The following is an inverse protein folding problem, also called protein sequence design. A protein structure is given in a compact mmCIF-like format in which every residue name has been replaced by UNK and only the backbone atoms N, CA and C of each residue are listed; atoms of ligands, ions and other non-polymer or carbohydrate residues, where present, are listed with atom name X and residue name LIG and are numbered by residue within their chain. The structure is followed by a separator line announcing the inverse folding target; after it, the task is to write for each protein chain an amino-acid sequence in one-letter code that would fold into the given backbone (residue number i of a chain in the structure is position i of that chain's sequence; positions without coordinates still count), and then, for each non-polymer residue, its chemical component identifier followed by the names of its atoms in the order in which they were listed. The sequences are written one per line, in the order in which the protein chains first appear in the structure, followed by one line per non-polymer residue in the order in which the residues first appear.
data_IF_997488916676
#
_entry.id   IF_997488916676
#
_cell.length_a   1.000
_cell.length_b   1.000
_cell.length_c   1.000
_cell.angle_alpha   90.00
_cell.angle_beta   90.00
_cell.angle_gamma   90.00
#
_symmetry.space_group_name_H-M   'P 1'
#
loop_
_entity.id
_entity.type
_entity.pdbx_description
1 polymer ?
#
# COMPACT_ATOMS: atom_id res chain seq x y z
N UNK A 1 -8.89 22.02 -9.68
CA UNK A 1 -8.07 20.66 -9.34
C UNK A 1 -9.07 19.91 -10.35
N UNK A 2 -8.52 18.84 -11.01
CA UNK A 2 -9.58 17.66 -11.66
C UNK A 2 -9.32 16.71 -10.62
N UNK A 3 -11.11 15.71 -9.87
CA UNK A 3 -10.88 14.47 -9.08
C UNK A 3 -11.15 14.07 -10.55
N UNK A 4 -9.63 13.07 -10.89
CA UNK A 4 -9.78 11.99 -11.77
C UNK A 4 -10.31 11.14 -10.87
N UNK A 5 -11.53 10.87 -11.03
CA UNK A 5 -12.69 9.15 -11.38
C UNK A 5 -11.77 8.09 -11.36
N UNK A 6 -10.75 7.80 -10.61
CA UNK A 6 -10.00 6.29 -11.08
C UNK A 6 -11.64 5.34 -10.49
N UNK A 7 -11.60 4.41 -11.90
CA UNK A 7 -12.47 3.18 -11.65
C UNK A 7 -11.72 2.47 -10.89
N UNK A 8 -11.88 1.97 -9.77
CA UNK A 8 -11.47 0.75 -9.28
C UNK A 8 -12.23 -0.19 -9.77
N UNK A 9 -11.36 -0.48 -10.89
CA UNK A 9 -11.81 -2.04 -11.84
C UNK A 9 -11.75 -3.38 -10.89
N UNK A 10 -10.84 -3.42 -9.96
CA UNK A 10 -10.17 -4.81 -9.44
C UNK A 10 -10.19 -4.31 -7.70
N UNK A 11 -11.12 -5.16 -7.09
CA UNK A 11 -10.99 -5.40 -6.01
C UNK A 11 -9.34 -5.65 -4.93
N UNK A 12 -8.43 -6.23 -5.92
CA UNK A 12 -7.22 -6.12 -5.87
C UNK A 12 -6.29 -4.90 -5.49
N UNK A 13 -6.73 -3.65 -6.35
CA UNK A 13 -6.03 -2.29 -6.35
C UNK A 13 -6.93 -1.81 -5.25
N UNK A 14 -8.13 -2.11 -5.00
CA UNK A 14 -8.80 -1.42 -3.55
C UNK A 14 -7.93 -2.26 -2.47
N UNK A 15 -7.43 -3.26 -2.56
CA UNK A 15 -7.19 -4.23 -1.21
C UNK A 15 -5.44 -3.24 -1.05
N UNK A 16 -4.73 -3.05 -2.06
CA UNK A 16 -3.15 -2.68 -1.88
C UNK A 16 -3.24 -1.20 -2.22
N UNK A 17 -4.55 -0.01 -2.35
CA UNK A 17 -4.23 1.41 -2.03
C UNK A 17 -4.73 1.51 -0.60
N UNK A 18 -5.57 0.81 0.01
CA UNK A 18 -5.60 0.93 1.44
C UNK A 18 -4.74 0.17 2.23
N UNK A 19 -4.04 -0.54 1.79
CA UNK A 19 -2.68 -0.87 2.18
C UNK A 19 -1.02 -0.15 2.59
N UNK A 20 -1.71 0.62 0.94
CA UNK A 20 -0.51 1.73 0.98
C UNK A 20 -1.03 2.95 1.85
N UNK A 21 -2.34 3.40 2.59
CA UNK A 21 -2.18 4.34 2.81
C UNK A 21 -2.51 4.06 4.21
N UNK A 22 -2.74 2.67 4.71
CA UNK A 22 -1.99 2.12 6.31
C UNK A 22 -0.60 2.09 6.56
N UNK A 23 0.05 2.66 5.62
CA UNK A 23 1.65 2.55 5.46
C UNK A 23 2.00 1.25 5.56
N UNK A 24 1.79 -0.20 4.68
CA UNK A 24 1.96 -1.29 4.83
C UNK A 24 1.79 -2.33 6.03
N UNK A 25 1.21 -1.77 7.23
CA UNK A 25 0.99 -2.20 8.38
C UNK A 25 -0.05 -3.33 8.66
N UNK A 26 -0.08 -4.24 9.02
CA UNK A 26 -1.10 -4.80 9.25
C UNK A 26 -1.73 -4.48 10.54
N UNK A 27 -1.23 -3.85 11.54
CA UNK A 27 -1.91 -3.64 12.74
C UNK A 27 -2.87 -2.15 12.37
N UNK A 28 -2.54 -1.30 11.65
CA UNK A 28 -3.02 -0.17 11.30
C UNK A 28 -4.33 -0.22 10.16
N UNK A 29 -3.94 -1.46 9.13
CA UNK A 29 -5.22 -2.14 8.51
C UNK A 29 -6.33 -2.42 9.01
N UNK A 30 -6.07 -3.43 10.25
CA UNK A 30 -7.17 -3.71 10.99
C UNK A 30 -7.75 -3.16 12.10
N UNK A 31 -7.13 -1.91 12.54
CA UNK A 31 -7.82 -0.76 12.81
C UNK A 31 -8.95 -0.43 11.78
N UNK A 32 -7.97 0.00 10.77
CA UNK A 32 -8.86 0.78 9.29
C UNK A 32 -10.25 0.06 9.39
N UNK A 33 -10.36 -1.34 9.34
CA UNK A 33 -11.13 -2.36 8.70
C UNK A 33 -12.22 -2.45 10.18
N UNK A 34 -11.88 -2.17 11.86
CA UNK A 34 -12.31 -1.91 12.53
C UNK A 34 -13.26 -0.80 12.52
N UNK A 35 -12.79 0.34 12.50
CA UNK A 35 -13.45 1.43 12.22
C UNK A 35 -14.73 1.31 10.67
N UNK A 36 -14.10 0.65 9.83
CA UNK A 36 -14.53 1.08 8.78
C UNK A 36 -16.04 -0.17 8.53
N UNK A 37 -15.92 -1.49 9.44
CA UNK A 37 -16.58 -2.52 9.22
C UNK A 37 -18.03 -2.40 8.47
N UNK A 38 -18.91 -1.21 9.62
CA UNK A 38 -20.23 -0.69 9.29
C UNK A 38 -20.56 -0.45 8.18
N UNK A 39 -19.68 0.57 7.61
CA UNK A 39 -19.74 0.66 6.26
C UNK A 39 -19.43 0.11 5.05
N UNK A 40 -18.24 -0.47 5.09
CA UNK A 40 -18.03 -1.60 4.25
C UNK A 40 -18.68 -2.72 4.37
N UNK A 41 -19.65 -3.21 5.48
CA UNK A 41 -20.56 -4.27 5.00
C UNK A 41 -21.57 -3.97 4.49
N UNK A 42 -22.46 -2.99 5.10
CA UNK A 42 -23.47 -2.10 4.06
C UNK A 42 -23.49 -1.93 2.55
N UNK A 43 -22.05 -1.30 2.34
CA UNK A 43 -21.95 -0.88 0.98
C UNK A 43 -21.44 -2.52 0.33
N UNK A 44 -21.07 -3.49 1.14
CA UNK A 44 -20.60 -4.89 0.33
C UNK A 44 -21.98 -5.32 0.39
N UNK A 45 -23.36 -5.01 0.98
CA UNK A 45 -24.66 -6.27 1.11
C UNK A 45 -25.28 -6.87 0.07
N UNK A 46 -24.84 -5.57 -0.59
CA UNK A 46 -25.87 -5.68 -2.55
C UNK A 46 -24.58 -6.92 -3.01
N UNK A 47 -23.03 -6.87 -3.15
CA UNK A 47 -22.24 -7.68 -3.52
C UNK A 47 -22.73 -8.97 -2.49
N UNK A 48 -23.04 -9.36 -1.67
CA UNK A 48 -22.79 -10.83 -0.64
C UNK A 48 -24.45 -11.30 -1.18
N UNK A 49 -25.37 -10.10 -1.41
CA UNK A 49 -26.92 -10.48 -1.61
C UNK A 49 -26.47 -11.53 -2.82
N UNK A 50 -25.79 -10.86 -4.11
CA UNK A 50 -25.09 -11.17 -5.56
C UNK A 50 -24.54 -12.45 -5.39
N UNK A 51 -23.49 -13.18 -4.24
CA UNK A 51 -23.13 -13.93 -4.41
C UNK A 51 -23.94 -15.24 -4.01
N UNK A 52 -24.83 -14.46 -2.64
CA UNK A 52 -25.39 -15.88 -2.22
C UNK A 52 -26.67 -16.14 -3.43
N UNK A 53 -27.02 -15.75 -4.07
CA UNK A 53 -27.79 -15.73 -5.15
C UNK A 53 -27.39 -16.52 -6.11
N UNK A 54 -25.95 -16.30 -6.62
CA UNK A 54 -24.92 -16.60 -7.34
C UNK A 54 -24.95 -17.90 -7.48
N UNK A 55 -24.59 -18.26 -6.33
CA UNK A 55 -24.20 -19.88 -5.64
C UNK A 55 -25.28 -20.99 -5.71
N UNK A 56 -26.59 -20.14 -4.95
CA UNK A 56 -27.35 -21.04 -4.89
C UNK A 56 -28.08 -21.18 -6.40
N UNK A 57 -28.14 -20.44 -7.19
CA UNK A 57 -28.16 -21.07 -8.56
C UNK A 57 -27.21 -21.67 -9.54
N UNK A 58 -25.97 -21.81 -9.11
CA UNK A 58 -24.78 -22.63 -9.28
C UNK A 58 -25.04 -23.92 -8.96
N UNK A 59 -25.63 -24.15 -8.31
CA UNK A 59 -25.86 -25.18 -6.93
C UNK A 59 -27.15 -25.61 -8.21
N UNK A 60 -27.97 -25.37 -8.06
CA UNK A 60 -29.52 -25.90 -8.99
C UNK A 60 -28.54 -26.05 -10.50
N UNK A 61 -27.98 -25.15 -11.29
CA UNK A 61 -27.99 -25.51 -12.40
C UNK A 61 -26.12 -26.88 -12.72
N UNK A 62 -25.87 -27.04 -11.64
CA UNK A 62 -25.02 -27.84 -11.69
C UNK A 62 -25.83 -29.44 -11.66
N UNK A 63 -27.26 -29.86 -11.44
CA UNK A 63 -28.02 -30.47 -11.36
C UNK A 63 -28.19 -30.72 -12.94
N UNK A 64 -28.53 -29.80 -13.89
CA UNK A 64 -29.18 -29.33 -15.42
C UNK A 64 -28.01 -28.98 -16.12
N UNK A 65 -27.22 -28.18 -16.29
CA UNK A 65 -26.41 -27.35 -17.20
C UNK A 65 -25.06 -28.54 -17.44
N UNK A 66 -24.22 -28.97 -16.38
CA UNK A 66 -23.03 -29.04 -16.58
C UNK A 66 -22.13 -27.93 -16.30
N UNK A 67 -21.02 -28.50 -16.81
CA UNK A 67 -19.62 -27.29 -16.54
C UNK A 67 -19.70 -25.74 -17.49
N UNK A 68 -20.48 -25.98 -18.47
CA UNK A 68 -20.69 -24.58 -19.31
C UNK A 68 -21.72 -23.65 -18.08
N UNK A 69 -22.78 -24.03 -17.62
CA UNK A 69 -23.68 -23.06 -17.14
C UNK A 69 -22.84 -22.68 -15.63
N UNK A 70 -21.83 -23.29 -15.00
CA UNK A 70 -20.91 -22.70 -13.84
C UNK A 70 -20.40 -21.54 -14.73
N UNK A 71 -19.76 -21.88 -15.83
CA UNK A 71 -19.04 -21.33 -16.58
C UNK A 71 -19.54 -19.65 -16.66
N UNK A 72 -20.87 -19.68 -17.50
CA UNK A 72 -20.97 -18.76 -17.53
C UNK A 72 -21.57 -17.71 -16.41
N UNK A 73 -22.09 -18.54 -15.73
CA UNK A 73 -22.74 -18.01 -14.15
C UNK A 73 -21.51 -16.97 -13.57
N UNK A 74 -19.90 -17.10 -13.74
CA UNK A 74 -18.92 -17.07 -12.95
C UNK A 74 -19.01 -15.72 -13.77
N UNK A 75 -18.96 -15.74 -14.87
CA UNK A 75 -18.84 -14.62 -16.20
C UNK A 75 -19.77 -13.61 -15.19
N UNK A 76 -20.92 -13.80 -15.47
CA UNK A 76 -21.83 -13.15 -15.14
C UNK A 76 -21.82 -12.27 -13.77
N UNK A 77 -21.47 -13.30 -13.02
CA UNK A 77 -21.34 -12.61 -11.42
C UNK A 77 -19.81 -11.76 -11.65
N UNK A 78 -18.83 -11.92 -12.61
CA UNK A 78 -17.77 -11.39 -12.22
C UNK A 78 -18.24 -9.61 -13.00
N UNK A 79 -19.00 -9.74 -14.11
CA UNK A 79 -19.54 -8.35 -14.45
C UNK A 79 -19.89 -7.97 -13.83
N UNK A 80 -21.17 -8.52 -12.81
CA UNK A 80 -22.38 -7.71 -12.11
C UNK A 80 -21.29 -6.81 -11.20
N UNK A 81 -20.93 -8.05 -10.47
CA UNK A 81 -19.41 -7.29 -9.24
C UNK A 81 -18.61 -6.14 -9.95
N UNK A 82 -18.16 -6.37 -11.07
CA UNK A 82 -18.00 -5.23 -11.88
C UNK A 82 -18.49 -3.91 -11.55
N UNK A 83 -19.51 -4.02 -12.39
CA UNK A 83 -20.92 -3.03 -12.50
C UNK A 83 -20.93 -2.11 -11.33
N UNK A 84 -21.15 -2.71 -9.88
CA UNK A 84 -21.59 -2.56 -8.61
C UNK A 84 -20.57 -2.03 -7.74
N UNK A 85 -19.51 -1.75 -8.24
CA UNK A 85 -18.07 -0.96 -7.64
C UNK A 85 -18.52 0.55 -7.77
N UNK A 86 -19.25 1.07 -6.25
CA UNK A 86 -19.46 2.16 -6.84
C UNK A 86 -17.52 3.15 -6.19
N UNK A 87 -17.62 4.38 -7.25
CA UNK A 87 -16.50 5.26 -7.17
C UNK A 87 -16.26 5.71 -6.22
N UNK A 88 -15.09 5.38 -5.20
CA UNK A 88 -14.33 5.88 -4.18
C UNK A 88 -13.76 6.91 -4.63
N UNK A 89 -14.31 7.70 -3.45
CA UNK A 89 -13.06 9.12 -3.94
C UNK A 89 -11.75 9.22 -3.07
N UNK A 90 -10.41 8.67 -3.72
CA UNK A 90 -9.41 8.70 -2.35
C UNK A 90 -8.89 9.92 -2.54
N UNK A 91 -8.87 10.57 -1.36
CA UNK A 91 -7.96 11.96 -0.74
C UNK A 91 -6.57 11.79 -1.71
N UNK A 92 -6.03 10.60 -1.41
CA UNK A 92 -4.67 10.09 -2.12
C UNK A 92 -4.89 9.21 -3.07
N UNK A 93 -4.16 9.12 -4.55
CA UNK A 93 -4.24 8.04 -5.38
C UNK A 93 -2.92 6.78 -5.27
N UNK A 94 -3.37 5.84 -5.62
CA UNK A 94 -2.07 4.63 -5.32
C UNK A 94 -1.01 4.88 -6.32
N UNK A 95 -0.03 5.19 -5.88
CA UNK A 95 0.75 5.20 -6.35
C UNK A 95 1.86 3.99 -6.38
N UNK A 96 2.27 3.80 -7.68
CA UNK A 96 2.84 2.25 -8.03
C UNK A 96 4.61 2.74 -7.45
N UNK A 97 4.50 2.45 -6.60
CA UNK A 97 6.32 2.32 -6.22
C UNK A 97 6.80 0.71 -6.24
N UNK A 98 8.13 1.12 -6.32
CA UNK A 98 8.61 -0.42 -6.44
C UNK A 98 8.35 -1.30 -5.52
N UNK A 99 8.31 -0.66 -4.45
CA UNK A 99 7.33 -1.46 -3.54
C UNK A 99 5.65 -2.13 -3.55
N UNK A 100 4.97 -1.47 -4.25
CA UNK A 100 3.51 -1.78 -4.35
C UNK A 100 3.35 -2.59 -5.96
N UNK A 101 4.69 -2.47 -6.51
CA UNK A 101 5.09 -3.83 -7.58
C UNK A 101 5.25 -5.15 -7.02
N UNK A 102 6.62 -5.10 -5.89
CA UNK A 102 6.56 -6.43 -5.68
C UNK A 102 5.28 -6.98 -4.70
N UNK A 103 4.63 -6.19 -4.37
CA UNK A 103 3.05 -6.82 -3.25
C UNK A 103 2.52 -7.45 -4.52
N UNK A 104 2.27 -6.24 -5.70
CA UNK A 104 1.25 -7.31 -6.89
C UNK A 104 1.91 -8.16 -7.21
N UNK A 105 3.63 -8.60 -7.47
CA UNK A 105 3.69 -9.71 -8.05
C UNK A 105 3.71 -10.90 -7.12
N UNK A 106 3.99 -10.59 -6.06
CA UNK A 106 3.84 -11.77 -4.85
C UNK A 106 2.01 -12.13 -4.38
N UNK A 107 1.46 -10.90 -4.24
CA UNK A 107 -0.21 -11.04 -4.78
C UNK A 107 -0.72 -11.94 -5.98
N UNK A 108 -0.28 -12.14 -7.14
CA UNK A 108 -0.41 -12.28 -8.68
C UNK A 108 0.06 -14.24 -8.40
N UNK A 109 1.01 -14.01 -7.46
CA UNK A 109 1.64 -15.70 -7.55
C UNK A 109 0.58 -16.28 -6.54
N UNK A 110 0.51 -15.99 -5.41
CA UNK A 110 -0.39 -16.55 -4.18
C UNK A 110 -1.99 -16.35 -4.67
N UNK A 111 -2.62 -15.40 -5.74
CA UNK A 111 -3.74 -15.77 -6.63
C UNK A 111 -3.92 -16.95 -7.17
N UNK A 112 -2.66 -17.23 -8.18
CA UNK A 112 -2.65 -18.23 -9.09
C UNK A 112 -2.51 -19.84 -8.57
N UNK A 113 -1.98 -19.64 -7.21
CA UNK A 113 -1.75 -20.61 -6.34
C UNK A 113 -2.99 -21.48 -5.93
N UNK A 114 -3.96 -20.35 -5.23
CA UNK A 114 -5.02 -20.32 -4.54
C UNK A 114 -6.00 -21.16 -6.22
N UNK A 115 -5.86 -20.09 -7.26
CA UNK A 115 -6.99 -20.76 -8.41
C UNK A 115 -6.26 -22.16 -8.98
N UNK A 116 -5.40 -22.72 -8.99
CA UNK A 116 -4.77 -23.38 -9.55
C UNK A 116 -5.49 -25.02 -8.60
N UNK A 117 -5.21 -24.37 -6.99
CA UNK A 117 -6.15 -25.70 -6.10
C UNK A 117 -7.41 -25.64 -6.17
N UNK A 118 -7.90 -24.59 -5.96
CA UNK A 118 -9.34 -24.82 -6.57
C UNK A 118 -9.73 -25.47 -7.60
N UNK A 119 -8.89 -25.51 -9.17
CA UNK A 119 -9.19 -26.18 -10.21
C UNK A 119 -9.02 -27.57 -9.85
N UNK A 120 -7.76 -28.07 -9.23
CA UNK A 120 -7.69 -29.14 -9.00
C UNK A 120 -8.53 -30.44 -8.20
N UNK A 121 -9.46 -29.39 -7.31
CA UNK A 121 -10.70 -30.13 -6.52
C UNK A 121 -12.41 -29.76 -6.86
N UNK A 122 -12.26 -29.77 -8.34
CA UNK A 122 -13.48 -29.44 -8.68
C UNK A 122 -14.01 -27.66 -8.11
N UNK A 123 -14.61 -27.02 -9.11
CA UNK A 123 -14.69 -26.33 -8.55
C UNK A 123 -16.28 -25.92 -7.81
N UNK A 124 -16.59 -25.64 -6.34
CA UNK A 124 -17.89 -25.36 -6.15
C UNK A 124 -18.24 -24.16 -6.33
N UNK A 125 -19.34 -24.06 -6.29
CA UNK A 125 -20.27 -22.97 -5.98
C UNK A 125 -19.49 -21.56 -5.05
N UNK A 126 -19.49 -22.22 -4.25
CA UNK A 126 -18.78 -21.42 -3.05
C UNK A 126 -17.85 -20.63 -3.28
N UNK A 127 -16.92 -21.18 -4.00
CA UNK A 127 -15.43 -20.01 -4.27
C UNK A 127 -15.64 -19.06 -4.80
N UNK A 128 -16.95 -18.75 -5.41
CA UNK A 128 -17.51 -17.55 -6.40
C UNK A 128 -17.20 -16.57 -4.77
N UNK A 129 -17.38 -16.69 -3.77
CA UNK A 129 -17.49 -15.96 -2.30
C UNK A 129 -16.03 -15.40 -2.48
N UNK A 130 -15.43 -16.15 -1.95
CA UNK A 130 -13.88 -16.71 -1.94
C UNK A 130 -13.42 -15.75 -2.97
N UNK A 131 -13.88 -16.18 -4.09
CA UNK A 131 -12.65 -15.18 -5.01
C UNK A 131 -12.80 -13.46 -5.24
N UNK A 132 -14.17 -13.10 -4.51
CA UNK A 132 -13.85 -11.97 -4.15
C UNK A 132 -13.32 -11.22 -3.07
N UNK A 133 -13.64 -12.29 -1.96
CA UNK A 133 -12.61 -11.41 -0.68
C UNK A 133 -11.56 -12.07 -0.78
N UNK A 134 -10.81 -12.88 -2.23
CA UNK A 134 -9.50 -13.31 -2.11
C UNK A 134 -8.41 -11.88 -1.94
N UNK A 135 -8.61 -10.93 -2.28
CA UNK A 135 -7.29 -10.14 -2.51
C UNK A 135 -7.39 -9.40 -0.95
N UNK A 136 -8.03 -9.17 -0.43
CA UNK A 136 -8.42 -8.82 1.14
C UNK A 136 -7.45 -10.25 2.21
N UNK A 137 -7.72 -10.87 1.79
CA UNK A 137 -7.44 -12.41 2.29
C UNK A 137 -5.86 -12.51 2.20
N UNK A 138 -5.22 -12.35 0.57
CA UNK A 138 -4.36 -12.57 0.39
C UNK A 138 -3.52 -11.30 1.42
N UNK A 139 -3.54 -10.40 1.05
CA UNK A 139 -2.81 -9.08 2.21
C UNK A 139 -2.30 -9.83 3.15
N UNK A 140 -2.54 -10.72 4.15
CA UNK A 140 -2.02 -11.28 5.22
C UNK A 140 -0.65 -12.11 4.76
N UNK A 141 -1.00 -13.03 3.95
CA UNK A 141 0.34 -14.00 3.73
C UNK A 141 1.53 -12.95 3.27
N UNK A 142 0.61 -12.26 1.81
CA UNK A 142 1.57 -11.24 1.50
C UNK A 142 2.76 -10.23 2.41
N UNK A 143 1.75 -10.31 2.86
CA UNK A 143 2.53 -8.90 4.00
C UNK A 143 3.64 -9.70 4.63
N UNK A 144 3.09 -10.98 4.88
CA UNK A 144 4.03 -12.03 6.05
C UNK A 144 5.43 -12.25 5.02
N UNK A 145 5.61 -12.72 3.29
CA UNK A 145 6.14 -12.72 2.66
C UNK A 145 7.13 -11.62 2.58
N UNK A 146 6.30 -10.54 2.18
CA UNK A 146 6.78 -9.21 2.27
C UNK A 146 7.99 -8.29 3.02
N UNK A 147 7.65 -8.41 3.92
CA UNK A 147 7.70 -7.84 5.23
C UNK A 147 9.35 -7.80 5.37
N UNK A 148 9.68 -9.27 6.05
CA UNK A 148 11.24 -9.67 6.21
C UNK A 148 11.98 -8.79 4.64
N UNK A 149 12.15 -8.96 3.41
CA UNK A 149 12.57 -8.93 2.20
C UNK A 149 12.36 -7.02 2.22
N UNK A 150 11.37 -6.40 2.41
CA UNK A 150 11.31 -4.68 2.59
C UNK A 150 12.36 -4.00 3.70
N UNK A 151 12.40 -5.08 4.89
CA UNK A 151 13.20 -4.71 6.12
C UNK A 151 14.55 -4.42 5.98
N UNK A 152 15.16 -5.67 4.82
CA UNK A 152 16.44 -5.98 4.43
C UNK A 152 16.67 -4.73 3.06
N UNK A 153 15.78 -4.10 2.45
CA UNK A 153 16.31 -3.40 1.39
C UNK A 153 15.81 -1.90 2.26
N UNK A 154 15.44 -1.64 3.34
CA UNK A 154 14.63 -0.62 3.94
C UNK A 154 16.58 -0.02 5.07
N UNK A 155 16.90 -1.59 5.48
CA UNK A 155 18.23 -1.58 6.06
C UNK A 155 19.47 -1.25 5.41
N UNK A 156 19.33 -1.78 3.93
CA UNK A 156 20.61 -1.48 3.22
C UNK A 156 20.42 0.13 2.47
N UNK A 157 19.22 0.49 2.49
CA UNK A 157 19.62 2.24 2.11
C UNK A 157 20.11 2.86 3.37
N UNK A 158 19.26 2.47 4.55
CA UNK A 158 19.86 3.17 5.54
C UNK A 158 21.07 3.04 5.98
N UNK A 159 22.26 2.19 5.83
CA UNK A 159 23.45 1.37 5.92
C UNK A 159 24.06 2.27 5.10
N UNK A 160 23.60 2.54 3.52
CA UNK A 160 24.29 3.24 2.34
C UNK A 160 24.26 4.94 2.84
N UNK A 161 23.27 5.45 3.52
CA UNK A 161 23.41 6.93 3.92
C UNK A 161 24.42 6.70 5.28
N UNK A 162 24.24 5.86 6.31
CA UNK A 162 25.52 6.12 7.08
C UNK A 162 27.11 6.02 6.61
N UNK A 163 26.87 5.11 5.42
CA UNK A 163 28.06 5.08 4.63
C UNK A 163 29.09 7.01 4.13
N UNK A 164 27.55 6.98 3.39
CA UNK A 164 27.89 8.62 2.72
C UNK A 164 27.94 9.55 4.24
N UNK A 165 28.04 9.55 5.50
CA UNK A 165 27.48 10.25 6.47
C UNK A 165 28.55 10.51 7.06
N UNK A 166 29.68 8.89 6.98
CA UNK A 166 30.65 8.85 7.78
C UNK A 166 32.17 9.40 6.55
N UNK A 167 31.58 9.20 5.30
CA UNK A 167 32.77 9.53 4.26
C UNK A 167 32.91 11.07 4.20
N UNK A 168 31.55 11.73 4.85
CA UNK A 168 32.18 13.15 5.22
C UNK A 168 32.28 13.75 6.67
N UNK A 169 33.39 13.39 6.94
CA UNK A 169 34.61 13.72 8.22
C UNK A 169 33.89 15.16 9.02
N UNK A 170 33.75 16.23 8.16
CA UNK A 170 33.44 17.77 8.76
C UNK A 170 31.90 18.11 8.88
N UNK A 171 31.20 17.25 8.30
CA UNK A 171 29.79 18.03 8.19
C UNK A 171 29.36 18.06 9.57
N UNK A 172 28.87 19.15 9.57
CA UNK A 172 28.00 19.84 10.18
C UNK A 172 26.78 18.92 10.72
N UNK A 173 25.87 18.53 11.36
CA UNK A 173 24.57 18.00 11.50
C UNK A 173 23.69 18.72 12.43
N UNK A 174 22.67 19.48 11.61
CA UNK A 174 21.60 20.06 12.84
C UNK A 174 20.60 18.92 12.67
N UNK A 175 19.99 18.37 13.60
CA UNK A 175 18.92 17.59 13.97
C UNK A 175 17.43 18.53 14.67
N UNK A 176 16.29 18.80 13.76
CA UNK A 176 15.19 19.30 14.99
C UNK A 176 14.27 18.24 14.76
N UNK A 177 14.03 18.07 15.94
CA UNK A 177 12.80 17.95 16.20
C UNK A 177 11.50 18.87 17.19
N UNK A 178 10.54 18.12 17.18
CA UNK A 178 9.26 18.89 18.16
C UNK A 178 8.18 18.63 17.60
N UNK A 179 7.21 19.23 18.40
CA UNK A 179 6.19 18.78 17.95
C UNK A 179 4.92 19.98 17.42
N UNK A 180 5.64 20.77 17.45
CA UNK A 180 5.28 22.32 16.77
C UNK A 180 6.78 22.87 15.71
N UNK A 181 6.23 23.84 14.77
CA UNK A 181 7.16 24.40 14.18
C UNK A 181 8.32 23.63 13.24
N UNK A 182 8.43 22.40 13.83
CA UNK A 182 9.80 22.14 13.10
C UNK A 182 10.38 22.61 11.71
N UNK A 183 9.35 22.69 10.81
CA UNK A 183 9.71 23.06 9.06
C UNK A 183 9.90 24.47 9.39
N UNK A 184 9.52 25.39 9.81
CA UNK A 184 9.28 26.84 10.07
C UNK A 184 11.25 26.66 10.56
N UNK A 185 11.00 26.08 12.02
CA UNK A 185 12.63 26.03 12.21
C UNK A 185 13.72 25.50 11.55
N UNK A 186 13.32 24.41 10.94
CA UNK A 186 14.05 23.97 9.61
C UNK A 186 14.61 25.17 8.16
N UNK A 187 13.72 25.97 8.06
CA UNK A 187 13.83 26.87 6.79
C UNK A 187 14.33 27.83 7.58
N UNK A 188 14.01 28.77 8.86
CA UNK A 188 14.77 29.69 9.58
C UNK A 188 16.62 29.57 9.46
N UNK A 189 16.64 28.07 10.30
CA UNK A 189 17.97 27.35 10.76
C UNK A 189 18.88 27.16 8.84
N UNK A 190 17.99 26.92 8.17
CA UNK A 190 18.82 27.25 6.60
C UNK A 190 19.40 28.31 6.10
N UNK A 191 18.17 29.49 6.20
CA UNK A 191 18.65 30.61 5.93
C UNK A 191 19.87 31.13 6.56
N UNK A 192 19.57 30.77 7.80
CA UNK A 192 21.27 31.68 8.86
C UNK A 192 22.41 31.01 8.34
N UNK A 193 22.35 29.80 8.03
CA UNK A 193 23.14 28.50 7.74
C UNK A 193 24.05 28.87 6.19
N UNK A 194 22.71 28.77 5.29
CA UNK A 194 23.23 29.11 4.14
C UNK A 194 24.27 30.32 3.73
N UNK A 195 24.22 31.22 4.42
CA UNK A 195 24.59 32.97 4.23
C UNK A 195 26.32 32.88 4.74
N UNK A 196 26.90 31.38 5.15
CA UNK A 196 28.72 31.42 5.75
C UNK A 196 28.68 29.80 4.98
N UNK A 197 27.85 28.57 4.86
CA UNK A 197 28.24 27.78 4.70
C UNK A 197 27.34 26.88 3.51
N UNK A 198 27.84 26.38 2.87
CA UNK A 198 27.41 25.70 1.99
C UNK A 198 26.09 24.09 2.32
N UNK A 199 24.93 24.77 2.80
CA UNK A 199 23.56 23.91 3.57
C UNK A 199 23.39 22.56 2.90
N UNK A 200 22.64 21.79 3.05
CA UNK A 200 21.44 21.09 2.64
C UNK A 200 20.20 20.96 3.98
N UNK A 201 19.07 20.94 3.66
CA UNK A 201 18.22 20.65 4.48
C UNK A 201 17.22 19.59 3.61
N UNK A 202 16.92 18.64 4.70
CA UNK A 202 15.79 18.20 4.40
C UNK A 202 14.68 18.75 3.44
N UNK A 203 14.17 17.75 2.18
CA UNK A 203 13.06 18.97 1.52
C UNK A 203 11.91 18.81 1.88
N UNK A 204 10.66 19.50 1.85
CA UNK A 204 9.36 19.71 2.40
C UNK A 204 8.81 18.73 3.66
N UNK A 205 8.34 17.61 3.66
CA UNK A 205 8.18 17.21 4.68
C UNK A 205 8.74 15.98 5.30
N UNK A 206 10.08 15.54 4.59
CA UNK A 206 10.99 14.51 4.61
C UNK A 206 11.47 14.58 5.76
N UNK A 207 10.95 14.19 6.97
CA UNK A 207 11.12 13.88 8.42
C UNK A 207 11.25 12.66 9.08
N UNK A 208 10.33 11.69 8.12
CA UNK A 208 10.64 10.19 8.24
C UNK A 208 12.06 9.49 8.18
N UNK A 209 12.79 8.44 8.94
CA UNK A 209 14.04 7.46 8.72
C UNK A 209 14.24 7.53 7.25
N UNK A 210 13.19 7.12 6.33
CA UNK A 210 13.62 6.62 4.96
C UNK A 210 13.11 7.88 4.14
N UNK A 211 13.03 9.19 4.25
CA UNK A 211 12.91 10.28 3.97
C UNK A 211 14.25 11.25 3.97
N UNK A 212 14.88 11.01 5.20
CA UNK A 212 15.82 11.64 5.41
C UNK A 212 17.35 10.65 4.73
N UNK A 213 17.07 9.13 4.77
CA UNK A 213 18.27 8.55 4.56
C UNK A 213 17.98 9.05 3.04
N UNK A 214 16.70 8.77 1.98
CA UNK A 214 16.36 9.18 0.57
C UNK A 214 17.58 10.79 0.45
N UNK A 215 17.41 11.86 1.30
CA UNK A 215 17.64 13.11 1.25
C UNK A 215 19.64 13.27 1.00
N UNK A 216 19.90 11.92 1.54
CA UNK A 216 21.44 12.05 2.43
C UNK A 216 21.86 11.31 0.97
N UNK A 217 21.18 9.87 0.60
CA UNK A 217 21.83 9.55 -0.72
C UNK A 217 21.43 10.26 -1.87
N UNK A 218 20.23 10.82 -2.15
CA UNK A 218 19.99 11.88 -3.48
C UNK A 218 20.87 13.31 -3.75
N UNK A 219 20.95 13.89 -2.69
CA UNK A 219 21.39 14.82 -2.49
C UNK A 219 22.17 15.58 -1.76
N UNK A 220 23.03 14.52 -0.85
CA UNK A 220 24.44 15.45 -0.17
C UNK A 220 24.85 15.14 -1.16
N UNK A 221 26.13 15.93 -1.18
CA UNK A 221 27.32 15.94 -1.56
C UNK A 221 28.86 17.02 -1.03
N UNK A 222 29.67 16.24 -1.83
CA UNK A 222 30.96 16.53 -1.02
C UNK A 222 31.25 18.18 -0.69
N UNK A 223 30.40 18.93 -1.34
CA UNK A 223 30.52 20.85 -0.59
C UNK A 223 29.55 21.32 0.01
N UNK A 224 28.65 19.77 0.63
CA UNK A 224 28.02 20.75 2.21
C UNK A 224 28.88 20.65 3.22
N UNK A 225 28.62 21.20 4.09
CA UNK A 225 29.48 21.69 5.19
C UNK A 225 28.27 20.97 6.14
N UNK A 226 27.09 21.87 6.01
CA UNK A 226 25.70 21.72 6.83
C UNK A 226 24.72 20.76 6.06
N UNK A 227 24.22 20.08 7.58
CA UNK A 227 23.00 19.40 6.96
C UNK A 227 21.88 19.36 8.00
N UNK A 228 21.26 20.12 7.44
CA UNK A 228 20.36 20.57 8.55
C UNK A 228 18.58 19.68 8.18
N UNK A 229 18.70 18.51 9.10
CA UNK A 229 17.55 17.85 9.63
C UNK A 229 16.47 17.78 10.14
N UNK A 230 15.53 17.96 9.29
CA UNK A 230 13.72 17.78 10.26
C UNK A 230 13.74 16.03 10.61
N UNK A 231 13.27 15.90 11.62
CA UNK A 231 12.90 14.75 12.42
C UNK A 231 11.51 14.63 12.95
N UNK A 232 10.85 13.78 12.53
CA UNK A 232 9.77 13.13 13.44
C UNK A 232 9.38 12.41 14.25
N UNK A 233 9.22 12.86 15.60
CA UNK A 233 9.54 11.65 16.66
C UNK A 233 7.99 10.67 16.75
N UNK A 234 7.90 10.19 15.68
CA UNK A 234 6.40 9.40 15.46
C UNK A 234 6.14 7.93 16.55
N UNK A 235 7.65 8.19 17.20
CA UNK A 235 7.69 6.96 18.24
C UNK A 235 9.03 6.66 18.80
N UNK A 236 8.30 7.07 19.89
CA UNK A 236 8.91 6.71 21.24
C UNK A 236 8.73 5.63 21.84
#
# INVERSE_FOLDING_TARGET
MKHEYIKNLIPTKHALHIFQQNRYEIKRLNEWIKENFALNVKHSLISIIICIVACVLSIVLKNEGGSIGQICMLVIFSIVLYSNEKKQNYIKPLVFTPRVIRQCVVMAILSLVVVVVLLLNDLDPCMCIVAYFLPWILLYPMSLITSPMEAMIRQSFMNDAKKILASHGNLIKIGITGSFGKTTTKNIMQAMVSEQFNSLMTPASYNTPMGITRTIREMLKPIHQVFVCEMGADHV
#
